data_IF_613770437774
#
_entry.id   IF_613770437774
#
_cell.length_a   1.000
_cell.length_b   1.000
_cell.length_c   1.000
_cell.angle_alpha   90.00
_cell.angle_beta   90.00
_cell.angle_gamma   90.00
#
_symmetry.space_group_name_H-M   'P 1'
#
loop_
_entity.id
_entity.type
_entity.pdbx_description
1 polymer ?
#
# COMPACT_ATOMS: atom_id res chain seq x y z
N UNK A 1 12.66 9.01 5.62
CA UNK A 1 12.57 7.58 4.95
C UNK A 1 13.48 7.47 3.70
N UNK A 2 14.31 6.96 3.47
CA UNK A 2 15.15 6.43 2.93
C UNK A 2 15.37 5.15 1.70
N UNK A 3 14.94 4.99 0.67
CA UNK A 3 14.73 4.18 -0.14
C UNK A 3 16.07 4.39 -0.93
N UNK A 4 16.74 3.41 -1.57
CA UNK A 4 18.23 2.88 -2.18
C UNK A 4 17.51 2.51 -3.27
N UNK A 5 17.72 3.07 -4.65
CA UNK A 5 17.33 2.87 -5.91
C UNK A 5 18.85 2.03 -6.55
N UNK A 6 18.77 1.84 -7.96
CA UNK A 6 19.90 1.67 -8.68
C UNK A 6 20.66 1.95 -8.83
N UNK A 7 22.35 1.66 -8.65
CA UNK A 7 23.35 2.67 -8.85
C UNK A 7 23.33 3.71 -7.55
N UNK A 8 23.81 4.56 -8.28
CA UNK A 8 23.93 5.85 -7.27
C UNK A 8 22.62 6.97 -6.79
N UNK A 9 21.53 6.44 -6.97
CA UNK A 9 20.06 6.70 -6.92
C UNK A 9 19.63 6.59 -5.54
N UNK A 10 19.02 7.45 -5.08
CA UNK A 10 18.11 7.69 -3.43
C UNK A 10 17.22 8.35 -3.93
N UNK A 11 16.57 7.89 -3.32
CA UNK A 11 15.08 8.45 -2.61
C UNK A 11 14.64 9.30 -1.46
N UNK A 12 14.91 10.36 -1.40
CA UNK A 12 14.83 11.19 -0.24
C UNK A 12 13.42 11.70 0.11
N UNK A 13 13.35 11.29 1.47
CA UNK A 13 12.27 12.40 2.14
C UNK A 13 12.60 12.10 3.57
N UNK A 14 13.25 13.16 4.13
CA UNK A 14 13.38 13.06 5.61
C UNK A 14 12.34 13.70 5.91
N UNK A 15 12.30 13.44 7.45
CA UNK A 15 11.13 13.19 8.32
C UNK A 15 10.85 15.14 8.48
N UNK A 16 10.87 15.99 8.44
CA UNK A 16 10.76 17.38 8.59
C UNK A 16 10.04 17.43 6.86
N UNK A 17 10.48 17.18 5.64
CA UNK A 17 9.88 16.94 4.31
C UNK A 17 8.68 16.30 4.68
N UNK A 18 8.43 14.82 4.84
CA UNK A 18 7.45 13.93 5.58
C UNK A 18 6.03 15.37 6.31
N UNK A 19 6.70 15.43 7.31
CA UNK A 19 6.04 16.68 8.00
C UNK A 19 5.22 17.98 7.92
N UNK A 20 6.25 18.26 7.06
CA UNK A 20 5.96 19.62 5.78
C UNK A 20 4.46 19.15 4.62
N UNK A 21 5.14 17.97 4.14
CA UNK A 21 4.00 17.51 3.13
C UNK A 21 2.83 17.20 3.96
N UNK A 22 2.62 16.90 4.95
CA UNK A 22 1.49 16.17 5.55
C UNK A 22 0.54 17.03 5.97
N UNK A 23 1.50 18.32 6.33
CA UNK A 23 0.39 19.53 7.16
C UNK A 23 0.21 20.30 5.65
N UNK A 24 0.67 20.30 4.41
CA UNK A 24 0.37 20.64 3.14
C UNK A 24 -0.59 19.79 2.52
N UNK A 25 -0.64 18.50 2.94
CA UNK A 25 -1.81 17.22 2.27
C UNK A 25 -2.89 17.92 3.02
N UNK A 26 -3.03 17.97 4.26
CA UNK A 26 -4.19 18.13 5.25
C UNK A 26 -4.81 19.46 4.58
N UNK A 27 -4.05 20.47 4.43
CA UNK A 27 -4.33 22.18 4.28
C UNK A 27 -5.52 21.74 3.46
N UNK A 28 -4.76 20.55 2.20
CA UNK A 28 -5.75 21.26 0.79
C UNK A 28 -7.11 19.86 1.35
N UNK A 29 -7.65 19.51 2.52
CA UNK A 29 -8.63 18.10 2.41
C UNK A 29 -8.10 16.94 1.88
N UNK A 30 -7.20 16.95 1.73
CA UNK A 30 -6.83 15.44 0.50
C UNK A 30 -6.44 14.61 1.52
N UNK A 31 -6.56 13.46 1.73
CA UNK A 31 -6.33 12.40 2.48
C UNK A 31 -5.14 11.13 1.56
N UNK A 32 -3.85 11.04 2.05
CA UNK A 32 -2.83 10.55 1.70
C UNK A 32 -3.18 9.25 1.82
N UNK A 33 -2.39 8.13 0.83
CA UNK A 33 -2.22 6.73 1.12
C UNK A 33 -0.62 7.20 1.26
N UNK A 34 -0.52 6.31 2.84
CA UNK A 34 1.10 6.51 2.97
C UNK A 34 2.11 5.51 2.73
N UNK A 35 2.63 5.51 1.28
CA UNK A 35 3.46 4.40 1.19
C UNK A 35 4.69 4.07 1.98
N UNK A 36 4.75 2.83 2.40
CA UNK A 36 5.95 2.36 3.26
C UNK A 36 6.34 1.35 3.15
N UNK A 37 7.87 1.28 3.21
CA UNK A 37 8.78 0.26 2.07
C UNK A 37 9.76 -0.43 2.91
N UNK A 38 9.56 -0.37 4.77
CA UNK A 38 10.41 -1.00 5.70
C UNK A 38 9.82 -0.37 6.92
N UNK A 39 10.22 -1.57 8.07
CA UNK A 39 9.01 -1.73 9.24
C UNK A 39 9.54 -0.08 9.81
N UNK A 40 11.19 0.56 9.68
CA UNK A 40 11.37 2.14 10.14
C UNK A 40 10.16 2.99 9.25
N UNK A 41 10.19 2.99 8.14
CA UNK A 41 8.38 3.87 7.48
C UNK A 41 7.56 3.77 8.10
N UNK A 42 7.20 2.49 8.11
CA UNK A 42 6.01 2.17 9.25
C UNK A 42 6.10 2.78 10.54
N UNK A 43 7.45 2.54 11.40
CA UNK A 43 7.34 3.06 12.87
C UNK A 43 7.05 4.64 12.67
N UNK A 44 7.92 5.62 11.95
CA UNK A 44 7.51 6.78 11.73
C UNK A 44 6.58 7.20 11.43
N UNK A 45 5.61 6.47 10.74
CA UNK A 45 4.45 6.32 9.94
C UNK A 45 3.45 6.55 11.31
N UNK A 46 3.39 5.05 12.14
CA UNK A 46 2.81 5.58 13.26
C UNK A 46 2.81 6.36 14.07
N UNK A 47 4.35 6.95 14.63
CA UNK A 47 4.37 7.97 15.50
C UNK A 47 3.68 9.11 14.79
N UNK A 48 3.55 9.61 13.70
CA UNK A 48 2.93 10.64 13.29
C UNK A 48 1.32 10.46 13.13
N UNK A 49 0.80 9.04 13.23
CA UNK A 49 -0.71 9.20 13.00
C UNK A 49 -1.20 9.15 14.25
N UNK A 50 -0.10 8.65 15.58
CA UNK A 50 -0.40 8.48 17.00
C UNK A 50 -0.44 10.45 17.78
N UNK A 51 0.45 11.45 16.93
CA UNK A 51 0.49 12.76 16.79
C UNK A 51 -0.83 13.50 16.30
N UNK A 52 -1.20 12.68 15.41
CA UNK A 52 -2.66 13.24 14.58
C UNK A 52 -2.68 14.65 13.80
N UNK A 53 -1.52 13.70 12.59
CA UNK A 53 -1.00 15.19 11.93
C UNK A 53 -1.94 14.18 10.42
N UNK A 54 -2.76 13.17 10.73
CA UNK A 54 -3.51 12.44 9.10
C UNK A 54 -4.80 12.09 10.05
N UNK A 55 -6.23 13.04 9.38
CA UNK A 55 -7.38 12.38 9.40
C UNK A 55 -7.83 10.87 9.52
N UNK A 56 -8.24 10.17 10.15
CA UNK A 56 -8.80 8.91 10.57
C UNK A 56 -10.22 8.69 9.98
N UNK A 57 -9.82 7.01 9.36
CA UNK A 57 -8.74 6.16 9.23
C UNK A 57 -7.46 6.49 8.40
N UNK A 58 -6.47 6.69 9.13
CA UNK A 58 -5.25 6.63 7.83
C UNK A 58 -4.81 5.38 7.19
N UNK A 59 -4.41 5.64 5.96
CA UNK A 59 -3.74 4.94 4.58
C UNK A 59 -2.37 4.66 4.89
N UNK A 60 -2.43 3.35 4.72
CA UNK A 60 -1.02 2.54 4.84
C UNK A 60 -1.23 1.92 3.73
N UNK A 61 -0.11 2.01 3.05
CA UNK A 61 0.49 0.78 1.43
C UNK A 61 1.66 0.32 1.90
N UNK A 62 1.83 -0.61 2.01
CA UNK A 62 2.97 -1.74 2.42
C UNK A 62 3.77 -2.33 0.64
N UNK A 63 5.31 -1.55 0.52
CA UNK A 63 5.58 -1.70 -0.87
C UNK A 63 6.25 -2.76 -0.86
N UNK A 64 6.30 -3.70 -1.35
CA UNK A 64 7.19 -5.07 -1.16
C UNK A 64 7.79 -5.58 -2.49
N UNK A 65 9.00 -5.85 -2.08
CA UNK A 65 9.69 -6.12 -3.51
C UNK A 65 10.31 -5.55 -3.90
N UNK A 66 10.77 -3.98 -4.23
CA UNK A 66 11.38 -2.72 -4.35
C UNK A 66 12.71 -3.22 -3.35
N UNK A 67 13.73 -3.28 -4.64
CA UNK A 67 15.36 -3.48 -4.43
C UNK A 67 15.87 -2.77 -3.03
N UNK A 68 16.13 -3.48 -1.61
CA UNK A 68 16.45 -3.05 -0.48
C UNK A 68 15.96 -2.69 0.07
N UNK A 69 14.07 -2.27 -0.44
CA UNK A 69 13.31 -2.60 1.08
C UNK A 69 12.88 -3.51 1.37
N UNK A 70 11.93 -3.73 2.12
CA UNK A 70 11.36 -4.46 2.51
C UNK A 70 11.12 -6.09 1.26
N UNK A 71 11.21 -6.69 1.69
CA UNK A 71 11.47 -8.23 0.14
C UNK A 71 9.59 -8.17 0.11
N UNK A 72 9.54 -8.87 -0.89
CA UNK A 72 7.64 -9.49 -0.90
C UNK A 72 7.84 -10.75 -0.43
N UNK A 73 7.54 -11.22 1.12
CA UNK A 73 7.63 -12.53 1.68
C UNK A 73 6.55 -12.56 2.52
N UNK A 74 6.25 -13.23 3.09
CA UNK A 74 4.91 -13.73 3.88
C UNK A 74 5.62 -12.97 5.52
N UNK A 75 6.64 -13.22 5.54
CA UNK A 75 7.27 -13.00 7.43
C UNK A 75 6.98 -11.38 7.19
N UNK A 76 7.99 -10.65 6.06
CA UNK A 76 7.56 -9.28 5.95
C UNK A 76 6.71 -8.40 6.00
N UNK A 77 5.55 -9.21 5.24
CA UNK A 77 4.11 -8.37 5.02
C UNK A 77 3.56 -8.48 6.62
N UNK A 78 3.87 -10.10 6.81
CA UNK A 78 3.25 -10.47 8.26
C UNK A 78 3.57 -9.26 9.54
N UNK A 79 5.02 -8.78 9.36
CA UNK A 79 5.67 -8.54 10.44
C UNK A 79 5.04 -7.00 10.39
N UNK A 80 4.83 -6.08 8.89
CA UNK A 80 4.36 -4.96 8.94
C UNK A 80 2.81 -4.90 9.51
N UNK A 81 1.90 -5.51 9.24
CA UNK A 81 0.61 -5.88 9.58
C UNK A 81 0.59 -6.08 10.82
N UNK A 82 1.36 -6.70 11.56
CA UNK A 82 1.23 -7.18 12.99
C UNK A 82 2.14 -5.70 14.07
N UNK A 83 2.85 -4.85 13.37
CA UNK A 83 2.76 -3.57 13.49
C UNK A 83 1.60 -2.48 13.73
N UNK A 84 1.00 -2.63 12.77
CA UNK A 84 -0.16 -1.73 12.04
C UNK A 84 -1.08 -1.92 13.19
N UNK A 85 -1.33 -3.44 13.84
CA UNK A 85 -2.60 -3.76 14.48
C UNK A 85 -3.18 -2.74 15.48
N UNK A 86 -4.38 -2.98 15.26
CA UNK A 86 -4.84 -1.74 16.69
C UNK A 86 -4.93 -0.47 16.64
N UNK A 87 -3.85 0.16 15.40
CA UNK A 87 -4.47 1.43 14.97
C UNK A 87 -5.01 1.50 14.27
N UNK A 88 -6.20 2.64 14.05
CA UNK A 88 -7.13 3.45 13.16
C UNK A 88 -6.71 3.79 11.51
N UNK A 89 -5.99 2.90 11.18
CA UNK A 89 -5.82 2.32 10.06
C UNK A 89 -6.46 1.16 8.88
N UNK A 90 -6.63 1.86 7.81
CA UNK A 90 -7.06 0.92 6.78
C UNK A 90 -5.61 0.71 5.84
N UNK A 91 -4.85 -0.56 6.02
CA UNK A 91 -3.98 -1.01 5.02
C UNK A 91 -4.00 -1.41 3.68
N UNK A 92 -3.22 -1.41 2.96
CA UNK A 92 -2.86 -1.99 1.23
C UNK A 92 -1.60 -2.70 1.58
N UNK A 93 -1.48 -3.69 0.21
CA UNK A 93 -0.23 -4.42 0.28
C UNK A 93 -0.06 -4.67 -1.32
N UNK A 94 1.51 -4.38 -1.87
CA UNK A 94 1.70 -4.61 -3.00
C UNK A 94 2.92 -5.21 -3.12
N UNK A 95 3.03 -6.28 -4.00
CA UNK A 95 4.47 -6.96 -4.73
C UNK A 95 4.57 -6.77 -5.91
N UNK A 96 6.20 -6.74 -6.36
CA UNK A 96 6.69 -6.01 -7.55
C UNK A 96 7.03 -7.29 -8.39
N UNK A 97 6.75 -6.69 -9.41
CA UNK A 97 6.74 -8.46 -10.89
C UNK A 97 6.07 -9.38 -10.47
N UNK A 98 6.62 -10.32 -11.11
CA UNK A 98 6.17 -11.88 -10.90
C UNK A 98 5.68 -12.02 -9.14
N UNK A 99 5.81 -11.43 -7.80
CA UNK A 99 5.42 -11.49 -6.79
C UNK A 99 4.20 -10.84 -6.83
N UNK A 100 3.67 -10.09 -7.50
CA UNK A 100 2.28 -9.20 -7.64
C UNK A 100 1.11 -10.02 -7.35
N UNK A 101 1.19 -11.26 -7.57
CA UNK A 101 -0.14 -11.57 -7.55
C UNK A 101 -0.16 -13.16 -6.54
N UNK A 102 0.70 -13.18 -5.84
CA UNK A 102 1.39 -13.88 -4.71
C UNK A 102 0.79 -13.00 -3.32
N UNK A 103 1.65 -11.62 -3.55
CA UNK A 103 0.94 -10.57 -2.57
C UNK A 103 -0.42 -10.16 -2.17
N UNK A 104 -1.16 -10.16 -3.34
CA UNK A 104 -2.57 -10.09 -3.73
C UNK A 104 -3.44 -11.11 -2.84
N UNK A 105 -3.15 -12.72 -2.25
CA UNK A 105 -3.38 -13.28 -1.56
C UNK A 105 -3.40 -13.27 -0.17
N UNK A 106 -1.49 -12.79 0.32
CA UNK A 106 -1.19 -12.47 0.95
C UNK A 106 -1.99 -11.69 1.99
N UNK A 107 -2.21 -10.42 1.06
CA UNK A 107 -2.51 -9.39 1.65
C UNK A 107 -4.14 -9.47 2.21
N UNK A 108 -4.24 -10.21 1.52
CA UNK A 108 -6.32 -10.89 2.00
C UNK A 108 -6.04 -12.10 3.50
N UNK A 109 -5.05 -12.63 3.15
CA UNK A 109 -4.98 -13.46 4.51
C UNK A 109 -4.61 -12.79 5.61
N UNK A 110 -4.15 -11.78 5.69
CA UNK A 110 -4.24 -10.87 6.63
C UNK A 110 -4.43 -9.89 7.01
N UNK A 111 -5.81 -9.87 6.46
CA UNK A 111 -6.83 -8.75 6.45
C UNK A 111 -6.84 -7.44 6.03
N UNK A 112 -6.04 -7.31 5.02
CA UNK A 112 -5.47 -5.97 4.38
C UNK A 112 -6.37 -5.95 2.77
N UNK A 113 -6.22 -4.99 2.24
CA UNK A 113 -6.44 -4.29 1.09
C UNK A 113 -5.17 -4.89 0.00
N UNK A 114 -5.64 -4.93 -1.25
CA UNK A 114 -4.87 -5.33 -2.55
C UNK A 114 -4.40 -4.18 -3.50
N UNK A 115 -3.22 -3.80 -3.93
CA UNK A 115 -2.88 -3.44 -5.02
C UNK A 115 -2.04 -4.19 -6.71
N UNK A 116 -2.60 -4.14 -7.67
CA UNK A 116 -2.03 -4.06 -8.84
C UNK A 116 -2.08 -3.22 -10.06
N UNK A 117 -1.42 -3.39 -10.75
CA UNK A 117 -1.37 -3.25 -11.95
C UNK A 117 -0.16 -2.98 -13.08
N UNK A 118 0.15 -1.93 -13.92
CA UNK A 118 1.47 -2.30 -15.13
C UNK A 118 2.52 -1.72 -14.37
N UNK A 119 2.22 -0.74 -13.09
CA UNK A 119 2.94 -0.22 -12.48
C UNK A 119 4.14 -0.64 -11.81
N UNK A 120 3.58 -1.41 -11.41
CA UNK A 120 4.16 -3.14 -10.63
C UNK A 120 4.24 -3.99 -10.94
N UNK A 121 4.30 -4.50 -12.08
CA UNK A 121 3.85 -5.78 -13.04
C UNK A 121 4.00 -5.44 -14.74
N UNK A 122 4.43 -5.80 -15.53
CA UNK A 122 4.07 -5.65 -16.51
C UNK A 122 3.49 -6.81 -17.40
N UNK A 123 4.04 -8.42 -16.83
CA UNK A 123 3.41 -9.35 -17.47
C UNK A 123 2.34 -9.84 -16.72
N UNK A 124 1.54 -10.47 -17.32
CA UNK A 124 0.84 -11.50 -16.91
C UNK A 124 0.60 -13.03 -16.58
N UNK A 125 1.63 -13.74 -17.57
CA UNK A 125 2.65 -14.68 -17.18
C UNK A 125 4.14 -14.82 -17.65
N UNK A 126 4.93 -15.47 -17.76
CA UNK A 126 6.36 -15.50 -17.98
C UNK A 126 6.41 -15.51 -19.76
N UNK A 127 7.06 -14.13 -19.84
CA UNK A 127 6.91 -13.35 -21.68
C UNK A 127 5.43 -13.85 -22.08
N UNK A 128 4.13 -13.01 -21.56
CA UNK A 128 2.96 -12.55 -21.55
C UNK A 128 2.85 -11.20 -21.64
N UNK A 129 2.79 -10.36 -21.59
CA UNK A 129 2.08 -8.66 -21.55
C UNK A 129 1.26 -8.89 -20.74
N UNK A 130 1.08 -7.98 -19.89
CA UNK A 130 -0.07 -7.47 -18.91
C UNK A 130 -1.20 -6.62 -19.72
N UNK A 131 -2.00 -6.41 -19.55
CA UNK A 131 -3.10 -5.14 -19.08
C UNK A 131 -3.42 -4.93 -17.70
N UNK A 132 -3.68 -3.48 -17.57
CA UNK A 132 -3.95 -3.22 -16.36
C UNK A 132 -5.80 -4.02 -15.94
N UNK A 133 -6.21 -3.97 -16.88
CA UNK A 133 -7.93 -4.82 -16.81
C UNK A 133 -7.80 -6.44 -16.65
N UNK A 134 -6.68 -7.03 -17.42
CA UNK A 134 -6.48 -8.65 -16.88
C UNK A 134 -5.44 -8.63 -15.73
N UNK A 135 -4.69 -7.89 -15.36
CA UNK A 135 -4.33 -7.85 -13.80
C UNK A 135 -5.80 -7.40 -12.60
N UNK A 136 -6.44 -6.77 -12.96
CA UNK A 136 -7.31 -6.18 -11.90
C UNK A 136 -8.58 -7.87 -12.28
N UNK A 137 -8.97 -8.49 -13.29
CA UNK A 137 -9.72 -9.38 -13.19
C UNK A 137 -8.60 -10.74 -12.54
N UNK A 138 -7.72 -11.08 -12.56
CA UNK A 138 -6.58 -11.91 -12.05
C UNK A 138 -6.74 -11.82 -10.35
N UNK A 139 -6.24 -10.73 -10.09
CA UNK A 139 -6.79 -10.26 -8.61
C UNK A 139 -8.08 -10.49 -8.00
N UNK A 140 -9.13 -9.81 -8.83
CA UNK A 140 -10.23 -10.72 -8.47
C UNK A 140 -10.98 -11.63 -8.44
N UNK A 141 -10.51 -12.37 -9.01
CA UNK A 141 -10.71 -13.58 -9.26
C UNK A 141 -9.90 -14.39 -7.88
N UNK A 142 -8.56 -14.43 -7.99
CA UNK A 142 -8.21 -14.48 -6.26
C UNK A 142 -8.93 -14.16 -5.34
N UNK A 143 -9.24 -12.99 -5.43
CA UNK A 143 -9.77 -13.06 -3.62
C UNK A 143 -11.45 -13.10 -3.80
N UNK A 144 -12.20 -12.95 -4.33
CA UNK A 144 -13.43 -14.22 -4.79
C UNK A 144 -13.51 -15.16 -4.44
N UNK A 145 -12.33 -16.15 -4.88
CA UNK A 145 -12.53 -17.35 -4.50
C UNK A 145 -11.93 -17.87 -3.08
N UNK A 146 -11.44 -16.82 -2.23
CA UNK A 146 -11.02 -16.59 -0.74
C UNK A 146 -12.15 -16.41 -0.40
N UNK A 147 -13.39 -16.08 -0.77
CA UNK A 147 -14.40 -15.33 0.01
C UNK A 147 -14.64 -14.32 -0.11
N UNK A 148 -13.88 -13.14 -0.60
CA UNK A 148 -13.71 -12.15 -0.25
C UNK A 148 -15.17 -10.65 -1.30
N UNK A 149 -15.48 -10.40 -1.08
CA UNK A 149 -16.13 -9.41 -1.50
C UNK A 149 -15.56 -7.96 -2.43
N UNK A 150 -14.94 -8.11 -2.95
CA UNK A 150 -14.86 -5.97 -3.44
C UNK A 150 -16.17 -5.08 -2.95
N UNK A 151 -15.16 -4.23 -3.03
CA UNK A 151 -15.92 -3.09 -2.63
C UNK A 151 -16.09 -2.15 -4.11
N UNK A 152 -17.43 -1.36 -3.96
CA UNK A 152 -17.73 -0.47 -5.04
C UNK A 152 -16.87 0.81 -5.25
N UNK A 153 -16.93 1.53 -5.84
CA UNK A 153 -15.63 2.74 -5.73
C UNK A 153 -16.56 3.96 -4.50
N UNK A 154 -17.96 3.87 -4.32
CA UNK A 154 -18.56 4.42 -3.43
C UNK A 154 -18.28 3.98 -2.25
N UNK A 155 -19.25 2.77 -2.12
CA UNK A 155 -18.32 2.26 -0.49
C UNK A 155 -17.01 2.11 -0.12
N UNK A 156 -16.25 2.25 -0.83
CA UNK A 156 -14.42 2.68 -0.84
C UNK A 156 -14.51 3.96 -0.30
N UNK A 157 -15.10 4.94 -0.92
CA UNK A 157 -15.20 6.02 -0.13
C UNK A 157 -15.52 6.42 0.97
N UNK A 158 -16.88 6.00 1.18
CA UNK A 158 -17.78 6.00 2.40
C UNK A 158 -17.02 5.25 3.35
N UNK A 159 -16.07 4.21 3.20
CA UNK A 159 -14.94 3.49 4.17
C UNK A 159 -13.89 4.21 4.76
N UNK A 160 -13.56 5.07 3.66
CA UNK A 160 -12.17 5.76 3.77
C UNK A 160 -12.22 7.28 4.45
N UNK A 161 -13.71 7.64 4.37
CA UNK A 161 -14.21 8.66 4.55
C UNK A 161 -13.43 10.32 3.22
N UNK A 162 -13.61 9.34 2.20
CA UNK A 162 -13.44 10.54 1.07
C UNK A 162 -14.95 11.07 0.95
N UNK A 163 -14.94 12.62 0.59
CA UNK A 163 -16.32 13.14 0.55
C UNK A 163 -16.59 12.39 -1.08
N UNK A 164 -18.14 12.46 -1.14
CA UNK A 164 -18.69 12.44 -2.27
C UNK A 164 -18.27 12.85 -3.60
N UNK A 165 -18.13 12.12 -4.85
CA UNK A 165 -17.39 12.26 -5.76
C UNK A 165 -18.19 13.77 -6.08
N UNK A 166 -17.68 14.71 -6.71
CA UNK A 166 -17.93 15.92 -7.49
C UNK A 166 -18.87 15.50 -8.65
#
# INVERSE_FOLDING_TARGET
SYNVGEGNLVYISTPEQIREGAAMIRGYGVKPELEVFDLGHLDFVMKLIGEGAFAGPAMIQFCLGVNWGAPATTTAMKGMADAARGADVVWSAFGVGRMQMPMVAQAVLLGGNVRVGLEDNIWLDRAVPATNVALVQRAREIVERMGVRIMSSAATRDRLGLGAAA
#
